data_IF_163306596847
#
_entry.id   IF_163306596847
#
_cell.length_a   1.000
_cell.length_b   1.000
_cell.length_c   1.000
_cell.angle_alpha   90.00
_cell.angle_beta   90.00
_cell.angle_gamma   90.00
#
_symmetry.space_group_name_H-M   'P 1'
#
loop_
_entity.id
_entity.type
_entity.pdbx_description
1 polymer ?
#
# COMPACT_ATOMS: atom_id res chain seq x y z
N UNK A 1 -5.90 1.93 9.43
CA UNK A 1 -6.57 0.75 8.50
C UNK A 1 -5.18 0.95 7.73
N UNK A 2 -5.08 -0.53 7.78
CA UNK A 2 -3.30 -0.99 7.46
C UNK A 2 -2.81 -0.75 5.95
N UNK A 3 -3.82 -0.77 5.15
CA UNK A 3 -3.63 -0.09 3.96
C UNK A 3 -3.29 1.15 3.04
N UNK A 4 -4.32 1.97 4.24
CA UNK A 4 -4.07 3.42 4.41
C UNK A 4 -2.80 3.77 4.94
N UNK A 5 -1.84 3.39 5.83
CA UNK A 5 -0.56 3.30 6.62
C UNK A 5 0.41 3.48 5.25
N UNK A 6 0.36 2.06 4.35
CA UNK A 6 0.99 1.22 3.54
C UNK A 6 1.10 2.18 2.26
N UNK A 7 -0.31 2.79 1.63
CA UNK A 7 -0.34 3.53 0.89
C UNK A 7 0.62 4.73 0.89
N UNK A 8 0.47 5.47 2.40
CA UNK A 8 1.00 6.26 2.58
C UNK A 8 2.43 6.30 2.49
N UNK A 9 2.78 5.30 3.26
CA UNK A 9 4.42 4.78 2.85
C UNK A 9 5.24 4.67 1.72
N UNK A 10 4.30 3.68 0.81
CA UNK A 10 4.45 3.75 -0.94
C UNK A 10 4.23 5.21 -1.39
N UNK A 11 3.79 6.10 -1.09
CA UNK A 11 3.55 7.70 -1.15
C UNK A 11 4.81 8.32 -1.27
N UNK A 12 5.02 8.29 0.22
CA UNK A 12 5.99 9.36 0.06
C UNK A 12 7.70 8.53 -0.19
N UNK A 13 7.93 7.19 -0.15
CA UNK A 13 9.06 6.64 -1.05
C UNK A 13 9.08 6.87 -2.36
N UNK A 14 8.05 6.67 -3.17
CA UNK A 14 8.07 6.95 -4.24
C UNK A 14 7.76 8.89 -4.97
N UNK A 15 7.72 9.39 -4.06
CA UNK A 15 7.56 11.16 -4.25
C UNK A 15 8.86 11.58 -3.75
N UNK A 16 9.58 11.04 -3.31
CA UNK A 16 11.47 11.17 -2.94
C UNK A 16 12.46 11.42 -4.06
N UNK A 17 12.90 12.21 -4.64
CA UNK A 17 14.01 11.96 -5.38
C UNK A 17 15.23 11.26 -4.19
N UNK A 18 15.07 11.35 -3.39
CA UNK A 18 16.38 10.98 -2.05
C UNK A 18 16.06 9.44 -1.67
N UNK A 19 14.81 9.04 -2.35
CA UNK A 19 14.49 8.01 -1.17
C UNK A 19 15.28 6.85 -2.08
N UNK A 20 16.50 6.06 -1.29
CA UNK A 20 16.97 4.94 -1.35
C UNK A 20 16.26 3.81 -1.09
N UNK A 21 15.46 3.07 -1.85
CA UNK A 21 14.47 2.13 -1.41
C UNK A 21 13.13 2.07 -2.60
N UNK A 22 12.91 0.46 -2.82
CA UNK A 22 11.18 0.35 -3.44
C UNK A 22 10.57 0.94 -2.66
N UNK A 23 9.55 1.61 -3.47
CA UNK A 23 8.23 2.18 -3.00
C UNK A 23 7.19 0.81 -2.46
N UNK A 24 7.10 -0.29 -3.33
CA UNK A 24 6.25 -1.55 -2.74
C UNK A 24 6.82 -2.18 -1.59
N UNK A 25 8.21 -2.24 -1.45
CA UNK A 25 8.86 -3.16 -0.15
C UNK A 25 8.29 -2.40 0.64
N UNK A 26 8.58 -0.58 0.72
CA UNK A 26 8.64 -0.26 1.92
C UNK A 26 6.90 0.29 2.18
N UNK A 27 5.90 0.29 1.43
CA UNK A 27 4.69 -0.02 1.61
C UNK A 27 4.83 -1.25 2.23
N UNK A 28 4.84 -2.42 1.79
CA UNK A 28 4.85 -3.90 2.06
C UNK A 28 5.26 -4.19 4.06
N UNK A 29 6.50 -3.14 4.04
CA UNK A 29 6.83 -3.32 5.45
C UNK A 29 6.15 -2.56 6.27
N UNK A 30 5.15 -1.83 6.06
CA UNK A 30 4.37 -0.63 6.87
C UNK A 30 3.03 -1.77 7.13
N UNK A 31 3.01 -2.84 6.21
CA UNK A 31 1.71 -3.65 6.82
C UNK A 31 2.20 -4.72 7.77
N UNK A 32 1.40 -5.30 8.77
CA UNK A 32 1.95 -6.65 9.35
C UNK A 32 2.09 -7.80 8.62
N UNK A 33 3.14 -8.79 9.04
CA UNK A 33 3.33 -9.77 8.31
C UNK A 33 2.21 -10.57 7.89
N UNK A 34 1.47 -11.17 8.70
CA UNK A 34 0.15 -11.56 8.20
C UNK A 34 -0.33 -11.06 6.75
N UNK A 35 -0.50 -10.32 6.62
CA UNK A 35 -1.16 -9.43 5.24
C UNK A 35 0.24 -9.34 4.31
N UNK A 36 1.27 -9.33 4.70
CA UNK A 36 1.98 -9.40 3.57
C UNK A 36 2.44 -11.02 2.41
N UNK A 37 2.18 -11.51 3.10
CA UNK A 37 2.00 -12.98 2.42
C UNK A 37 1.47 -13.41 1.34
N UNK A 38 -0.03 -13.02 1.65
CA UNK A 38 -1.20 -13.40 0.69
C UNK A 38 -1.78 -12.87 -0.04
N UNK A 39 -1.89 -11.16 0.02
CA UNK A 39 -3.17 -10.84 -0.07
C UNK A 39 -2.34 -9.03 -0.25
N UNK A 40 -1.49 -9.20 -0.60
CA UNK A 40 -0.34 -7.47 -0.88
C UNK A 40 -0.49 -7.25 -1.96
N UNK A 41 -1.35 -6.22 -2.86
CA UNK A 41 -0.88 -5.76 -4.03
C UNK A 41 -0.66 -3.94 -3.88
N UNK A 42 0.35 -3.48 -4.62
CA UNK A 42 1.14 -2.12 -4.78
C UNK A 42 1.21 -1.72 -6.32
N UNK A 43 0.35 -0.61 -6.38
CA UNK A 43 0.97 -0.09 -7.36
C UNK A 43 1.09 1.95 -7.19
N UNK A 44 1.79 2.42 -8.76
CA UNK A 44 1.57 3.47 -8.63
C UNK A 44 1.50 4.63 -9.68
N UNK A 45 1.13 5.74 -9.78
CA UNK A 45 0.43 6.48 -10.95
C UNK A 45 1.28 7.69 -10.64
N UNK A 46 1.36 8.88 -11.97
CA UNK A 46 1.66 10.07 -11.38
C UNK A 46 2.96 10.23 -11.71
N UNK A 47 3.63 11.80 -11.85
CA UNK A 47 4.49 12.41 -11.95
C UNK A 47 4.87 13.05 -11.50
N UNK A 48 4.09 14.37 -11.28
CA UNK A 48 4.27 15.39 -10.11
C UNK A 48 3.93 15.45 -8.96
N UNK A 49 2.29 14.71 -9.21
CA UNK A 49 1.80 14.45 -8.03
C UNK A 49 1.87 12.32 -7.78
N UNK A 50 2.51 12.03 -7.56
CA UNK A 50 2.34 10.37 -7.31
C UNK A 50 1.42 9.85 -6.19
N UNK A 51 1.07 8.94 -6.73
CA UNK A 51 -0.45 8.15 -5.97
C UNK A 51 -0.18 6.84 -5.98
N UNK A 52 0.16 6.44 -4.98
CA UNK A 52 0.10 4.92 -4.38
C UNK A 52 -1.52 4.22 -4.20
N UNK A 53 -1.60 3.00 -4.11
CA UNK A 53 -2.29 3.08 -4.13
C UNK A 53 -1.82 0.96 -3.38
N UNK A 54 -2.55 0.67 -2.24
CA UNK A 54 -2.63 -0.41 -1.83
C UNK A 54 -3.71 -1.52 -2.20
N UNK A 55 -3.71 -2.71 -2.08
CA UNK A 55 -4.63 -3.66 -1.93
C UNK A 55 -4.45 -4.74 -0.95
N UNK A 56 -5.05 -4.97 -0.09
CA UNK A 56 -4.84 -5.85 1.16
C UNK A 56 -5.92 -6.81 1.06
N UNK A 57 -5.66 -8.45 0.84
CA UNK A 57 -6.85 -9.22 1.07
C UNK A 57 -7.10 -9.01 2.93
N UNK A 58 -8.08 -9.40 3.11
CA UNK A 58 -8.66 -9.77 4.46
C UNK A 58 -9.68 -10.38 4.45
N UNK A 59 -8.97 -12.12 5.00
CA UNK A 59 -9.15 -13.33 5.11
C UNK A 59 -10.53 -13.02 6.28
N UNK A 60 -11.64 -13.50 5.61
CA UNK A 60 -12.69 -13.72 7.05
C UNK A 60 -12.72 -14.33 8.08
N UNK A 61 -13.71 -13.60 9.10
CA UNK A 61 -13.32 -13.63 10.18
C UNK A 61 -14.68 -14.42 10.63
N UNK A 62 -15.69 -14.08 9.87
CA UNK A 62 -17.39 -13.68 9.88
C UNK A 62 -17.29 -15.39 8.92
N UNK A 63 -18.18 -16.58 9.49
CA UNK A 63 -18.77 -17.21 8.75
C UNK A 63 -20.17 -16.81 8.42
N UNK A 64 -20.39 -17.56 6.81
CA UNK A 64 -20.87 -17.00 5.83
C UNK A 64 -20.24 -16.00 4.99
N UNK A 65 -19.25 -15.02 5.19
CA UNK A 65 -18.77 -13.83 4.29
C UNK A 65 -17.15 -14.49 3.63
N UNK A 66 -17.31 -14.62 2.35
CA UNK A 66 -15.74 -14.73 2.20
C UNK A 66 -14.41 -13.55 1.96
N UNK A 67 -13.57 -14.09 1.36
CA UNK A 67 -12.61 -13.18 1.80
C UNK A 67 -12.79 -11.50 1.15
N UNK A 68 -12.24 -10.63 1.76
CA UNK A 68 -12.89 -9.55 0.83
C UNK A 68 -11.57 -8.84 0.94
N UNK A 69 -11.25 -7.64 -0.46
CA UNK A 69 -10.06 -6.57 -0.59
C UNK A 69 -10.59 -5.37 0.27
N UNK A 70 -9.60 -5.26 1.12
CA UNK A 70 -9.29 -3.12 1.22
C UNK A 70 -8.51 -2.80 0.30
N UNK A 71 -8.76 -1.76 -0.64
CA UNK A 71 -8.35 -1.01 -1.04
C UNK A 71 -8.12 0.41 -0.69
N UNK A 72 -6.87 0.78 -0.37
CA UNK A 72 -7.02 2.71 -0.45
C UNK A 72 -5.31 3.38 -0.83
N UNK A 73 -5.64 4.33 -1.35
CA UNK A 73 -4.78 5.04 -2.17
C UNK A 73 -4.55 6.60 -1.50
N UNK A 74 -3.02 6.81 -1.61
CA UNK A 74 -2.53 8.00 -0.96
C UNK A 74 -1.91 8.82 -2.03
N UNK A 75 -2.06 10.20 -2.08
CA UNK A 75 -1.15 11.00 -3.11
C UNK A 75 -0.15 12.04 -2.30
N UNK A 76 0.86 11.91 -2.63
CA UNK A 76 1.67 13.13 -2.32
C UNK A 76 2.51 13.96 -3.65
N UNK A 77 2.95 15.11 -3.55
CA UNK A 77 3.27 15.99 -4.41
C UNK A 77 4.89 15.27 -4.46
N UNK A 78 5.56 15.38 -5.36
CA UNK A 78 6.88 15.17 -5.87
C UNK A 78 7.81 15.92 -5.38
N UNK A 79 9.22 15.48 -4.47
CA UNK A 79 9.96 16.42 -4.04
C UNK A 79 11.32 16.20 -3.85
#
# INVERSE_FOLDING_TARGET
NQAGTAARAGARTAASYDAHGDPEAAARGAVSGWVAGNGFSYSQSGFEDITATVAVEVPSLVPGIGPWTATRSATMPRE
#
